data_IF_711809896426
#
_entry.id   IF_711809896426
#
_cell.length_a   1.000
_cell.length_b   1.000
_cell.length_c   1.000
_cell.angle_alpha   90.00
_cell.angle_beta   90.00
_cell.angle_gamma   90.00
#
_symmetry.space_group_name_H-M   'P 1'
#
loop_
_entity.id
_entity.type
_entity.pdbx_description
1 polymer ?
#
# COMPACT_ATOMS: atom_id res chain seq x y z
N UNK A 1 -4.63 62.64 23.08
CA UNK A 1 -5.57 61.82 24.78
C UNK A 1 -5.76 60.21 24.43
N UNK A 2 -4.54 59.52 24.58
CA UNK A 2 -4.04 58.01 25.23
C UNK A 2 -5.18 57.21 25.39
N UNK A 3 -5.47 56.27 25.93
CA UNK A 3 -6.16 55.07 26.10
C UNK A 3 -8.02 55.13 25.34
N UNK A 4 -7.87 54.10 25.41
CA UNK A 4 -9.30 53.34 24.54
C UNK A 4 -8.95 52.23 23.67
N UNK A 5 -7.72 51.64 23.54
CA UNK A 5 -7.30 50.57 22.64
C UNK A 5 -7.55 49.31 23.58
N UNK A 6 -7.84 49.10 25.06
CA UNK A 6 -7.44 48.50 25.99
C UNK A 6 -8.67 47.48 26.18
N UNK A 7 -9.95 48.22 25.59
CA UNK A 7 -11.61 46.96 26.33
C UNK A 7 -12.04 46.10 24.71
N UNK A 8 -11.21 46.34 23.47
CA UNK A 8 -11.74 45.67 22.43
C UNK A 8 -11.04 44.33 22.60
N UNK A 9 -9.85 43.59 23.32
CA UNK A 9 -9.34 42.76 23.08
C UNK A 9 -10.27 40.96 24.22
N UNK A 10 -11.26 41.97 24.82
CA UNK A 10 -11.42 41.08 26.04
C UNK A 10 -12.85 40.58 25.62
N UNK A 11 -13.54 40.90 24.32
CA UNK A 11 -15.06 40.69 24.15
C UNK A 11 -15.21 39.64 22.69
N UNK A 12 -14.40 39.12 22.20
CA UNK A 12 -13.86 38.39 20.94
C UNK A 12 -14.36 37.20 22.18
N UNK A 13 -13.49 37.04 23.32
CA UNK A 13 -13.31 35.43 23.83
C UNK A 13 -14.88 34.90 24.52
N UNK A 14 -16.12 35.41 24.21
CA UNK A 14 -17.18 35.50 25.51
C UNK A 14 -18.34 34.60 24.34
N UNK A 15 -18.39 34.54 22.92
CA UNK A 15 -19.29 34.64 22.04
C UNK A 15 -18.81 33.35 20.49
N UNK A 16 -17.51 33.21 21.08
CA UNK A 16 -17.07 32.29 20.00
C UNK A 16 -16.79 30.90 20.07
N UNK A 17 -17.68 30.10 21.31
CA UNK A 17 -17.53 28.57 21.77
C UNK A 17 -18.55 28.04 21.50
N UNK A 18 -19.33 28.26 20.92
CA UNK A 18 -20.35 26.96 20.39
C UNK A 18 -20.79 27.10 18.64
N UNK A 19 -19.49 26.94 18.42
CA UNK A 19 -19.77 26.13 16.56
C UNK A 19 -19.10 24.48 17.13
N UNK A 20 -19.13 23.97 17.90
CA UNK A 20 -18.97 22.82 18.75
C UNK A 20 -19.54 21.74 17.38
N UNK A 21 -18.63 21.50 16.19
CA UNK A 21 -18.81 20.17 15.69
C UNK A 21 -17.80 19.80 15.73
N UNK A 22 -17.43 18.46 16.59
CA UNK A 22 -17.09 17.22 16.63
C UNK A 22 -17.16 16.97 14.91
N UNK A 23 -16.96 17.41 13.84
CA UNK A 23 -17.01 16.05 12.57
C UNK A 23 -15.97 15.11 13.49
N UNK A 24 -17.16 14.44 13.94
CA UNK A 24 -16.84 13.09 13.42
C UNK A 24 -16.95 12.97 12.06
N UNK A 25 -16.25 12.98 11.50
CA UNK A 25 -15.81 12.24 10.19
C UNK A 25 -16.12 10.58 10.61
N UNK A 26 -17.02 10.15 10.81
CA UNK A 26 -17.39 8.73 10.27
C UNK A 26 -16.02 8.69 9.46
N UNK A 27 -14.76 8.30 9.74
CA UNK A 27 -14.09 7.55 8.42
C UNK A 27 -14.73 6.47 8.55
N UNK A 28 -14.80 6.63 6.71
CA UNK A 28 -15.97 5.65 6.32
C UNK A 28 -14.65 4.21 6.13
N UNK A 29 -14.51 4.29 7.26
CA UNK A 29 -13.75 2.77 6.74
C UNK A 29 -13.54 1.99 5.86
N UNK A 30 -12.80 2.42 4.62
CA UNK A 30 -13.28 1.35 2.98
C UNK A 30 -12.82 0.32 3.99
N UNK A 31 -13.94 -0.57 3.94
CA UNK A 31 -13.54 -1.76 4.67
C UNK A 31 -14.36 -2.33 3.13
N UNK A 32 -13.18 -2.43 2.49
CA UNK A 32 -12.72 -3.66 1.17
C UNK A 32 -12.33 -4.71 1.88
N UNK A 33 -13.62 -5.66 1.59
CA UNK A 33 -13.49 -6.92 2.54
C UNK A 33 -12.30 -7.34 1.35
N UNK A 34 -10.82 -7.88 2.38
CA UNK A 34 -9.81 -8.24 1.93
C UNK A 34 -9.87 -9.56 1.08
N UNK A 35 -10.47 -9.55 0.31
CA UNK A 35 -10.48 -10.66 -1.14
C UNK A 35 -8.94 -11.19 -1.25
N UNK A 36 -8.56 -12.62 -1.60
CA UNK A 36 -7.34 -12.39 -1.57
C UNK A 36 -7.01 -12.81 -3.11
N UNK A 37 -6.10 -11.45 -3.94
CA UNK A 37 -6.31 -11.62 -4.94
C UNK A 37 -5.14 -12.70 -5.44
N UNK A 38 -5.82 -13.11 -6.59
CA UNK A 38 -5.53 -14.33 -7.13
C UNK A 38 -4.39 -13.63 -8.63
N UNK A 39 -3.25 -14.53 -8.59
CA UNK A 39 -2.37 -14.05 -9.68
C UNK A 39 -1.97 -15.56 -10.35
N UNK A 40 -1.63 -15.10 -11.41
CA UNK A 40 -1.09 -16.33 -12.26
C UNK A 40 0.78 -15.84 -11.99
N UNK A 41 1.12 -16.80 -11.33
CA UNK A 41 2.69 -16.60 -11.54
C UNK A 41 3.39 -17.57 -12.33
N UNK A 42 4.50 -16.74 -13.09
CA UNK A 42 5.22 -17.07 -14.35
C UNK A 42 7.02 -17.08 -13.54
N UNK A 43 6.92 -18.29 -13.14
CA UNK A 43 8.38 -18.49 -12.88
C UNK A 43 9.04 -19.16 -14.24
N UNK A 44 10.39 -17.92 -14.31
CA UNK A 44 11.71 -18.47 -15.03
C UNK A 44 12.93 -19.13 -14.58
N UNK A 45 13.87 -19.75 -14.49
CA UNK A 45 14.86 -19.96 -14.01
C UNK A 45 15.71 -20.58 -15.13
N UNK A 46 17.03 -19.84 -15.15
CA UNK A 46 17.92 -19.76 -15.68
C UNK A 46 18.84 -20.79 -15.71
N UNK A 47 18.87 -21.77 -16.49
CA UNK A 47 20.23 -23.13 -15.87
C UNK A 47 21.61 -22.38 -16.26
N UNK A 48 22.36 -23.67 -15.65
CA UNK A 48 24.02 -23.12 -16.48
C UNK A 48 24.01 -23.35 -17.44
N UNK A 49 23.31 -24.06 -18.67
CA UNK A 49 23.32 -24.48 -20.14
C UNK A 49 22.41 -23.34 -20.67
N UNK A 50 21.91 -22.01 -20.10
CA UNK A 50 21.66 -21.05 -20.56
C UNK A 50 20.01 -21.20 -21.38
N UNK A 51 19.71 -22.33 -20.96
CA UNK A 51 18.16 -22.82 -21.12
C UNK A 51 17.28 -22.05 -19.76
N UNK A 52 16.14 -21.44 -20.17
CA UNK A 52 14.96 -21.00 -19.41
C UNK A 52 13.98 -22.20 -19.23
N UNK A 53 13.87 -22.28 -18.06
CA UNK A 53 12.56 -23.40 -17.65
C UNK A 53 11.76 -22.62 -17.38
N UNK A 54 10.29 -22.49 -17.59
CA UNK A 54 9.34 -21.78 -17.19
C UNK A 54 8.24 -22.47 -16.34
N UNK A 55 7.59 -22.21 -15.07
CA UNK A 55 6.72 -22.91 -14.78
C UNK A 55 5.99 -21.72 -14.27
N UNK A 56 4.67 -22.27 -14.44
CA UNK A 56 3.05 -21.14 -14.80
C UNK A 56 2.18 -21.97 -13.45
N UNK A 57 1.52 -21.13 -12.47
CA UNK A 57 0.66 -21.69 -11.63
C UNK A 57 -0.07 -20.58 -10.65
N UNK A 58 -1.36 -20.44 -10.27
CA UNK A 58 -2.20 -19.94 -9.18
C UNK A 58 -1.41 -19.39 -8.36
N UNK A 59 -1.33 -18.47 -7.98
CA UNK A 59 -1.82 -18.10 -6.55
C UNK A 59 -2.43 -17.36 -5.58
N UNK A 60 -2.67 -17.51 -4.29
CA UNK A 60 -3.69 -16.76 -3.53
C UNK A 60 -3.14 -15.98 -2.63
N UNK A 61 -3.06 -14.51 -2.81
CA UNK A 61 -2.00 -14.22 -2.13
C UNK A 61 -3.52 -13.21 -1.13
N UNK A 62 -2.94 -13.60 -0.10
CA UNK A 62 -3.79 -13.28 1.19
C UNK A 62 -3.23 -11.75 1.82
N UNK A 63 -1.84 -11.55 1.87
CA UNK A 63 -0.65 -10.56 2.06
C UNK A 63 0.36 -10.47 1.44
N UNK A 64 0.58 -9.53 0.92
CA UNK A 64 1.38 -8.56 -0.36
C UNK A 64 2.50 -8.73 0.70
N UNK A 65 2.83 -8.83 1.45
CA UNK A 65 4.31 -8.70 2.21
C UNK A 65 4.73 -10.20 1.97
N UNK A 66 4.36 -11.72 2.49
CA UNK A 66 3.77 -12.92 2.74
C UNK A 66 4.35 -13.38 0.70
N UNK A 67 3.84 -12.76 0.21
CA UNK A 67 4.24 -13.29 -1.31
C UNK A 67 5.42 -12.61 -1.95
N UNK A 68 6.23 -11.47 -1.30
CA UNK A 68 7.20 -11.09 -1.81
C UNK A 68 8.29 -11.41 -0.88
N UNK A 69 8.13 -11.96 0.27
CA UNK A 69 9.12 -12.78 1.45
C UNK A 69 9.37 -14.08 0.51
N UNK A 70 8.55 -14.68 0.14
CA UNK A 70 8.50 -15.64 -0.85
C UNK A 70 9.45 -16.00 -1.93
N UNK A 71 9.47 -14.46 -2.57
CA UNK A 71 10.21 -14.55 -4.28
C UNK A 71 11.25 -13.57 -3.50
N UNK A 72 11.64 -12.94 -2.53
CA UNK A 72 12.86 -12.36 -2.64
C UNK A 72 14.22 -12.39 -3.12
N UNK A 73 14.69 -12.98 -3.61
CA UNK A 73 15.94 -14.20 -4.13
C UNK A 73 15.17 -13.85 -5.41
N UNK A 74 14.02 -13.71 -6.03
CA UNK A 74 13.73 -13.49 -7.61
C UNK A 74 13.82 -12.23 -8.10
N UNK A 75 13.49 -11.88 -9.00
CA UNK A 75 13.40 -10.54 -10.28
C UNK A 75 12.41 -10.60 -10.55
N UNK A 76 11.62 -9.50 -10.75
CA UNK A 76 10.35 -9.01 -10.77
C UNK A 76 10.76 -8.30 -12.44
N UNK A 77 10.38 -9.54 -13.51
CA UNK A 77 10.39 -8.92 -14.72
C UNK A 77 9.08 -8.13 -15.61
N UNK A 78 7.60 -8.42 -14.78
CA UNK A 78 6.77 -7.33 -15.61
C UNK A 78 5.82 -8.41 -14.51
N UNK A 79 4.81 -7.23 -14.22
CA UNK A 79 3.14 -7.27 -13.34
C UNK A 79 2.20 -6.58 -14.01
N UNK A 80 1.41 -7.85 -14.28
CA UNK A 80 0.16 -6.64 -14.87
C UNK A 80 -1.50 -7.32 -13.69
N UNK A 81 -2.46 -6.89 -13.91
CA UNK A 81 -3.16 -7.02 -13.43
C UNK A 81 -3.58 -8.37 -12.63
N UNK A 82 -3.51 -9.63 -13.39
CA UNK A 82 -3.46 -11.21 -12.87
C UNK A 82 -2.61 -11.86 -13.29
N UNK A 83 -1.35 -11.48 -13.54
CA UNK A 83 -0.10 -12.14 -14.13
C UNK A 83 1.05 -11.51 -13.29
N UNK A 84 2.04 -12.10 -12.78
CA UNK A 84 3.22 -11.33 -12.32
C UNK A 84 4.18 -12.27 -13.16
N UNK A 85 5.28 -12.07 -13.46
CA UNK A 85 6.23 -12.90 -14.05
C UNK A 85 7.92 -12.49 -13.32
N UNK A 86 8.36 -13.40 -13.19
CA UNK A 86 9.67 -13.95 -12.10
C UNK A 86 10.51 -14.16 -13.09
N UNK A 87 11.41 -13.73 -12.54
CA UNK A 87 12.99 -14.82 -12.66
C UNK A 87 13.87 -14.89 -12.30
N UNK A 88 14.41 -16.41 -11.64
CA UNK A 88 15.75 -16.34 -10.65
C UNK A 88 17.09 -16.64 -11.62
N UNK A 89 17.75 -15.40 -11.28
CA UNK A 89 19.09 -15.57 -12.20
C UNK A 89 19.83 -16.80 -11.67
N UNK A 90 20.69 -17.29 -12.55
CA UNK A 90 21.69 -18.61 -12.33
C UNK A 90 22.61 -17.90 -11.19
N UNK A 91 22.63 -18.49 -9.71
CA UNK A 91 23.68 -17.76 -9.05
C UNK A 91 24.82 -19.39 -9.03
N UNK A 92 25.92 -19.45 -9.75
CA UNK A 92 26.95 -20.25 -9.26
C UNK A 92 27.49 -20.42 -7.85
N UNK A 93 27.00 -21.28 -7.29
CA UNK A 93 27.59 -21.86 -6.16
C UNK A 93 28.93 -22.04 -6.10
#
# INVERSE_FOLDING_TARGET
>A
MLISVTRYVVTIFLTGTILFSPQAEAEMDNYHPRYPAIYEVILEKETSNGLVVTEKKYETVWAVEDFWSKYQNWELIDQKQDQIILRKPYEKH
#
